data_IF_088918154396
#
_entry.id   IF_088918154396
#
_cell.length_a   1.000
_cell.length_b   1.000
_cell.length_c   1.000
_cell.angle_alpha   90.00
_cell.angle_beta   90.00
_cell.angle_gamma   90.00
#
_symmetry.space_group_name_H-M   'P 1'
#
loop_
_entity.id
_entity.type
_entity.pdbx_description
1 polymer ?
#
# COMPACT_ATOMS: atom_id res chain seq x y z
N UNK A 1 -26.18 -26.66 -2.28
CA UNK A 1 -25.24 -25.60 -1.90
C UNK A 1 -25.78 -25.74 -0.17
N UNK A 2 -24.72 -25.88 0.68
CA UNK A 2 -24.90 -25.54 1.80
C UNK A 2 -25.16 -24.56 2.29
N UNK A 3 -26.27 -24.46 3.15
CA UNK A 3 -27.10 -23.57 3.80
C UNK A 3 -26.52 -22.72 5.14
N UNK A 4 -25.47 -21.39 4.97
CA UNK A 4 -24.99 -20.77 5.61
C UNK A 4 -26.06 -19.93 6.87
N UNK A 5 -26.27 -20.44 7.86
CA UNK A 5 -26.90 -19.82 9.17
C UNK A 5 -26.31 -18.63 9.12
N UNK A 6 -27.21 -17.06 9.08
CA UNK A 6 -26.70 -16.22 9.66
C UNK A 6 -26.93 -16.02 10.91
N UNK A 7 -24.90 -15.69 10.99
CA UNK A 7 -24.51 -14.86 12.79
C UNK A 7 -25.60 -14.09 12.99
N UNK A 8 -25.90 -14.44 14.58
CA UNK A 8 -27.31 -14.52 15.59
C UNK A 8 -26.41 -13.53 16.32
N UNK A 9 -24.77 -13.24 15.79
CA UNK A 9 -23.79 -12.45 17.17
C UNK A 9 -22.99 -11.71 16.20
N UNK A 10 -23.48 -11.18 15.27
CA UNK A 10 -21.57 -9.99 14.07
C UNK A 10 -20.85 -9.95 15.05
N UNK A 11 -21.21 -9.03 16.23
CA UNK A 11 -20.29 -8.38 16.86
C UNK A 11 -19.38 -9.50 17.53
N UNK A 12 -19.59 -10.77 18.52
CA UNK A 12 -19.15 -11.31 18.94
C UNK A 12 -18.20 -12.17 17.86
N UNK A 13 -18.68 -12.97 17.04
CA UNK A 13 -17.75 -13.26 15.90
C UNK A 13 -16.69 -12.24 15.22
N UNK A 14 -16.45 -11.31 15.08
CA UNK A 14 -15.97 -10.42 15.07
C UNK A 14 -14.70 -10.14 16.11
N UNK A 15 -15.10 -10.17 17.03
CA UNK A 15 -14.57 -9.98 18.00
C UNK A 15 -13.60 -11.08 18.76
N UNK A 16 -14.33 -12.61 17.94
CA UNK A 16 -13.24 -14.17 18.11
C UNK A 16 -12.86 -13.46 16.70
N UNK A 17 -12.58 -13.28 15.82
CA UNK A 17 -11.53 -13.32 14.33
C UNK A 17 -10.71 -12.16 14.72
N UNK A 18 -11.04 -11.16 15.56
CA UNK A 18 -9.80 -9.81 16.36
C UNK A 18 -8.94 -10.86 17.03
N UNK A 19 -9.43 -12.04 17.69
CA UNK A 19 -8.35 -12.41 18.83
C UNK A 19 -7.44 -13.47 18.01
N UNK A 20 -7.67 -13.77 16.55
CA UNK A 20 -6.82 -14.52 16.00
C UNK A 20 -5.57 -13.53 15.70
N UNK A 21 -4.06 -14.08 16.29
CA UNK A 21 -3.16 -13.37 15.82
C UNK A 21 -2.85 -13.12 14.49
N UNK A 22 -2.91 -13.90 13.41
CA UNK A 22 -3.02 -13.73 12.11
C UNK A 22 -3.79 -12.42 11.57
N UNK A 23 -5.11 -12.51 12.19
CA UNK A 23 -5.68 -11.80 11.80
C UNK A 23 -5.07 -9.87 12.37
N UNK A 24 -5.08 -10.21 13.91
CA UNK A 24 -4.59 -8.70 14.40
C UNK A 24 -3.34 -8.19 14.01
N UNK A 25 -2.34 -9.63 13.78
CA UNK A 25 -0.76 -8.67 12.75
C UNK A 25 -1.05 -8.08 11.48
N UNK A 26 -1.77 -8.70 10.45
CA UNK A 26 -2.55 -8.63 9.47
C UNK A 26 -3.35 -6.91 9.68
N UNK A 27 -4.19 -6.63 10.66
CA UNK A 27 -4.75 -5.29 10.77
C UNK A 27 -3.78 -4.58 10.91
N UNK A 28 -2.98 -4.15 12.11
CA UNK A 28 -1.54 -3.70 12.42
C UNK A 28 -1.25 -3.71 11.42
N UNK A 29 -0.70 -4.41 10.88
CA UNK A 29 0.24 -4.53 9.26
C UNK A 29 -0.52 -3.65 8.07
N UNK A 30 -1.91 -3.41 7.70
CA UNK A 30 -2.52 -3.10 6.72
C UNK A 30 -2.72 -1.28 7.42
N UNK A 31 -3.25 -1.34 8.32
CA UNK A 31 -3.23 0.30 9.42
C UNK A 31 -1.64 1.12 9.28
N UNK A 32 -0.61 0.62 9.32
CA UNK A 32 0.58 0.87 9.35
C UNK A 32 1.28 1.37 8.04
N UNK A 33 0.52 0.29 6.66
CA UNK A 33 1.29 0.86 5.53
C UNK A 33 -0.13 1.90 4.82
N UNK A 34 -1.18 1.72 5.42
CA UNK A 34 -1.55 2.97 4.51
C UNK A 34 -1.72 4.20 5.42
N UNK A 35 -1.37 4.02 6.47
CA UNK A 35 -0.43 5.61 7.48
C UNK A 35 1.10 5.93 6.37
N UNK A 36 1.68 4.98 6.32
CA UNK A 36 2.37 5.43 5.93
C UNK A 36 2.36 5.84 4.31
N UNK A 37 1.19 5.24 3.64
CA UNK A 37 0.97 5.71 2.11
C UNK A 37 0.39 6.77 2.12
N UNK A 38 -0.20 7.06 3.05
CA UNK A 38 -1.31 8.10 2.75
C UNK A 38 -0.41 9.53 3.22
N UNK A 39 0.46 8.90 4.25
CA UNK A 39 2.17 10.89 4.18
C UNK A 39 2.60 10.57 3.09
N UNK A 40 3.04 9.95 2.36
CA UNK A 40 3.67 10.15 1.07
C UNK A 40 2.29 10.72 -0.03
N UNK A 41 1.27 10.20 -0.17
CA UNK A 41 0.56 11.08 -1.46
C UNK A 41 0.15 12.42 -0.83
N UNK A 42 -0.19 12.58 0.52
CA UNK A 42 -0.12 13.97 0.97
C UNK A 42 0.55 14.91 1.23
N UNK A 43 1.99 14.83 0.97
CA UNK A 43 2.93 15.61 1.71
C UNK A 43 3.92 15.43 0.73
N UNK A 44 4.28 14.58 -0.69
CA UNK A 44 4.91 14.42 -1.22
C UNK A 44 5.36 15.68 -2.31
N UNK A 45 3.92 16.22 -2.30
CA UNK A 45 4.18 17.17 -3.59
C UNK A 45 4.35 18.63 -2.57
N UNK A 46 3.65 18.82 -1.59
CA UNK A 46 4.46 19.87 -0.91
C UNK A 46 6.09 19.97 -0.78
N UNK A 47 6.94 18.49 -0.16
CA UNK A 47 8.02 18.27 0.35
C UNK A 47 8.98 18.90 -1.46
N UNK A 48 8.04 18.02 -2.79
CA UNK A 48 9.03 18.74 -4.13
C UNK A 48 8.94 20.11 -4.13
N UNK A 49 7.70 20.55 -3.78
CA UNK A 49 7.77 21.96 -3.94
C UNK A 49 8.81 22.79 -3.17
N UNK A 50 8.83 22.34 -1.79
CA UNK A 50 9.84 23.06 -1.16
C UNK A 50 11.31 22.55 -1.75
N UNK A 51 11.58 21.61 -2.52
CA UNK A 51 12.54 20.80 -2.59
C UNK A 51 13.19 21.64 -3.96
N UNK A 52 12.33 22.08 -4.66
CA UNK A 52 12.65 22.87 -6.22
C UNK A 52 12.57 24.07 -5.89
N UNK A 53 11.90 25.27 -4.52
CA UNK A 53 12.50 26.65 -3.63
C UNK A 53 14.44 26.28 -3.37
N UNK A 54 14.30 25.34 -2.94
CA UNK A 54 15.90 25.27 -2.67
C UNK A 54 16.70 24.71 -3.73
N UNK A 55 16.59 24.28 -4.66
CA UNK A 55 17.00 24.09 -5.76
C UNK A 55 16.87 24.81 -7.40
N UNK A 56 16.16 25.71 -7.08
CA UNK A 56 15.79 26.89 -7.92
C UNK A 56 15.45 25.71 -9.49
N UNK A 57 14.39 24.73 -9.31
CA UNK A 57 13.73 24.01 -10.18
C UNK A 57 12.25 24.48 -9.87
N UNK A 58 11.63 25.82 -9.83
CA UNK A 58 10.76 26.03 -9.77
C UNK A 58 9.66 25.90 -10.89
N UNK A 59 10.27 26.46 -11.84
CA UNK A 59 9.52 26.43 -13.49
C UNK A 59 8.94 24.96 -13.91
N UNK A 60 9.90 24.02 -13.49
CA UNK A 60 9.06 22.57 -13.93
C UNK A 60 8.65 21.70 -13.20
N UNK A 61 8.34 22.32 -11.34
CA UNK A 61 7.96 21.35 -10.57
C UNK A 61 6.58 20.86 -10.85
N UNK A 62 5.64 21.39 -11.68
CA UNK A 62 4.42 20.97 -12.12
C UNK A 62 4.77 19.85 -12.87
N UNK A 63 5.55 19.55 -13.95
CA UNK A 63 6.03 18.75 -14.94
C UNK A 63 6.59 17.54 -14.33
N UNK A 64 7.16 18.02 -13.09
CA UNK A 64 8.02 16.92 -12.54
C UNK A 64 7.05 16.45 -11.79
N UNK A 65 6.12 16.49 -10.90
CA UNK A 65 4.91 16.12 -10.41
C UNK A 65 4.11 15.36 -11.11
N UNK A 66 4.05 15.47 -11.88
CA UNK A 66 3.09 14.90 -13.10
C UNK A 66 3.97 13.61 -13.79
N UNK A 67 4.92 13.84 -13.64
CA UNK A 67 6.22 12.58 -14.66
C UNK A 67 6.52 11.88 -12.91
N UNK A 68 6.46 11.51 -12.27
CA UNK A 68 6.01 11.41 -11.03
C UNK A 68 5.24 10.52 -10.55
N UNK A 69 3.76 11.15 -10.69
CA UNK A 69 2.71 9.97 -10.82
C UNK A 69 2.72 9.08 -12.08
N UNK A 70 3.17 9.77 -13.26
CA UNK A 70 3.04 8.91 -14.29
C UNK A 70 3.77 7.91 -14.61
N UNK A 71 5.21 7.46 -13.62
CA UNK A 71 5.99 7.29 -13.35
C UNK A 71 5.44 5.94 -12.40
N UNK A 72 4.90 6.44 -11.27
CA UNK A 72 4.20 5.60 -10.52
C UNK A 72 3.26 4.91 -11.03
N UNK A 73 2.55 5.15 -11.30
CA UNK A 73 0.86 4.44 -11.84
C UNK A 73 1.26 3.58 -13.44
N UNK A 74 1.88 4.43 -14.32
CA UNK A 74 1.94 3.28 -15.41
C UNK A 74 3.03 2.57 -15.41
N UNK A 75 4.39 2.77 -14.60
CA UNK A 75 5.69 2.18 -14.59
C UNK A 75 5.56 1.26 -13.24
N UNK A 76 5.29 1.60 -12.12
CA UNK A 76 5.52 0.88 -11.00
C UNK A 76 4.89 0.11 -10.58
N UNK A 77 3.63 0.65 -10.61
CA UNK A 77 2.19 -0.16 -10.38
C UNK A 77 1.64 -1.19 -11.57
N UNK A 78 1.73 -0.59 -12.90
CA UNK A 78 1.55 -1.72 -13.73
C UNK A 78 2.31 -3.26 -14.02
N UNK A 79 3.88 -2.95 -13.68
CA UNK A 79 5.06 -4.30 -14.01
C UNK A 79 4.39 -4.73 -12.82
N UNK A 80 4.80 -4.27 -11.46
CA UNK A 80 4.68 -4.50 -10.26
C UNK A 80 3.63 -5.41 -10.17
N UNK A 81 2.00 -4.89 -10.04
CA UNK A 81 1.13 -5.17 -9.80
C UNK A 81 0.78 -7.09 -10.61
N UNK A 82 1.39 -7.24 -11.69
CA UNK A 82 2.10 -8.47 -12.81
C UNK A 82 2.72 -9.32 -11.98
N UNK A 83 3.64 -8.82 -11.12
CA UNK A 83 4.59 -9.72 -10.11
C UNK A 83 4.14 -10.11 -9.27
N UNK A 84 3.76 -9.08 -8.61
CA UNK A 84 3.48 -9.45 -6.71
C UNK A 84 2.55 -10.35 -6.51
N UNK A 85 1.36 -10.97 -7.27
CA UNK A 85 0.90 -12.35 -6.96
C UNK A 85 1.74 -13.30 -7.24
N UNK A 86 2.92 -13.42 -7.86
CA UNK A 86 3.58 -14.49 -7.92
C UNK A 86 4.86 -14.26 -6.81
N UNK A 87 5.27 -13.55 -6.71
CA UNK A 87 6.21 -12.75 -5.13
C UNK A 87 5.56 -13.51 -3.69
N UNK A 88 3.75 -13.22 -3.83
CA UNK A 88 2.98 -13.62 -2.54
C UNK A 88 3.06 -15.13 -3.03
N UNK A 89 3.00 -15.87 -3.90
CA UNK A 89 2.74 -17.06 -3.57
C UNK A 89 4.42 -17.37 -3.50
N UNK A 90 4.89 -17.47 -3.70
CA UNK A 90 7.02 -17.39 -3.54
C UNK A 90 7.09 -17.81 -1.89
N UNK A 91 7.10 -16.38 -1.69
CA UNK A 91 7.30 -16.14 -0.41
C UNK A 91 6.53 -16.05 0.92
N UNK A 92 4.99 -15.94 0.93
CA UNK A 92 3.62 -16.38 1.41
C UNK A 92 3.83 -14.77 2.54
N UNK A 93 2.40 -15.08 2.96
CA UNK A 93 2.44 -13.51 3.47
C UNK A 93 3.18 -12.92 4.58
N UNK A 94 3.79 -13.64 5.68
CA UNK A 94 4.68 -13.03 6.83
C UNK A 94 5.77 -12.81 6.13
N UNK A 95 6.61 -12.96 5.06
CA UNK A 95 8.00 -12.82 4.55
C UNK A 95 7.52 -11.41 3.84
N UNK A 96 6.16 -11.66 2.84
CA UNK A 96 5.81 -10.36 2.01
C UNK A 96 5.26 -9.07 2.91
N UNK A 97 4.66 -9.21 4.15
CA UNK A 97 4.62 -8.05 4.58
C UNK A 97 5.78 -7.05 5.40
N UNK A 98 6.32 -8.08 5.89
CA UNK A 98 8.16 -7.83 6.65
C UNK A 98 8.67 -6.76 5.32
N UNK A 99 8.65 -7.14 4.28
CA UNK A 99 9.77 -7.23 2.78
C UNK A 99 8.97 -5.78 2.31
N UNK A 100 7.52 -5.22 2.71
CA UNK A 100 7.22 -4.19 2.49
C UNK A 100 7.06 -3.06 3.10
N UNK A 101 7.45 -3.06 4.41
CA UNK A 101 7.75 -2.17 5.28
C UNK A 101 9.57 -2.14 5.12
N UNK A 102 10.23 -2.86 4.78
CA UNK A 102 11.53 -2.21 4.29
C UNK A 102 11.61 -1.64 3.28
N UNK A 103 10.90 -1.90 2.19
CA UNK A 103 10.79 -0.79 0.93
C UNK A 103 10.06 0.58 1.20
N UNK A 104 8.83 0.57 2.77
CA UNK A 104 8.22 1.89 2.48
C UNK A 104 9.75 2.81 3.16
N UNK A 105 10.71 1.90 3.95
CA UNK A 105 11.20 2.55 5.03
C UNK A 105 12.18 2.91 3.80
N UNK A 106 12.92 2.42 3.02
CA UNK A 106 14.06 2.40 1.85
C UNK A 106 13.25 3.34 0.93
N UNK A 107 12.47 3.82 0.67
CA UNK A 107 11.38 4.81 -0.53
C UNK A 107 11.81 6.13 0.38
N UNK A 108 11.72 5.75 1.70
CA UNK A 108 11.26 7.37 2.37
C UNK A 108 12.73 7.97 2.36
N UNK A 109 14.04 6.82 2.94
CA UNK A 109 15.07 7.41 3.12
C UNK A 109 15.73 7.87 1.51
N UNK A 110 15.33 6.90 0.35
CA UNK A 110 15.27 7.78 -0.90
C UNK A 110 15.18 9.31 -1.32
N UNK A 111 13.96 9.38 -1.24
CA UNK A 111 13.25 10.35 -1.32
C UNK A 111 14.28 11.55 -0.10
N UNK A 112 14.32 11.22 1.01
CA UNK A 112 15.05 12.34 2.32
C UNK A 112 16.75 12.61 1.91
N UNK A 113 16.82 11.88 0.36
CA UNK A 113 18.13 12.18 0.60
C UNK A 113 18.02 13.36 -1.21
N UNK A 114 16.98 13.04 -1.48
CA UNK A 114 16.97 13.53 -2.80
C UNK A 114 18.00 14.93 -2.96
N UNK A 115 18.75 15.54 -4.01
CA UNK A 115 19.67 16.47 -3.91
C UNK A 115 18.55 17.70 -4.83
N UNK A 116 18.12 17.06 -5.77
CA UNK A 116 16.90 17.59 -6.56
C UNK A 116 15.58 16.95 -6.80
N UNK A 117 14.83 17.25 -7.28
CA UNK A 117 13.47 17.06 -7.70
C UNK A 117 13.26 15.92 -8.45
N UNK A 118 14.11 16.16 -9.23
CA UNK A 118 14.24 14.83 -10.84
C UNK A 118 14.41 13.45 -9.77
N UNK A 119 15.27 13.57 -8.87
CA UNK A 119 15.89 12.19 -8.34
C UNK A 119 14.63 11.50 -7.99
N UNK A 120 13.79 12.28 -7.73
CA UNK A 120 12.14 11.33 -7.34
C UNK A 120 11.91 10.68 -7.91
N UNK A 121 12.00 10.66 -9.06
CA UNK A 121 11.11 10.06 -10.80
C UNK A 121 11.17 8.74 -10.57
N UNK A 122 13.02 8.61 -10.49
CA UNK A 122 13.44 6.81 -10.74
C UNK A 122 13.30 6.00 -9.53
N UNK A 123 12.98 7.02 -8.15
CA UNK A 123 12.93 6.30 -6.67
C UNK A 123 11.59 6.30 -7.03
N UNK A 124 10.73 7.01 -7.49
CA UNK A 124 9.20 6.49 -7.08
C UNK A 124 8.94 5.21 -7.95
N UNK A 125 9.36 5.45 -9.69
CA UNK A 125 9.41 4.40 -10.43
C UNK A 125 9.42 2.60 -9.83
N UNK A 126 10.43 2.58 -9.32
CA UNK A 126 11.46 1.85 -8.46
C UNK A 126 10.07 0.96 -7.57
N UNK A 127 10.44 2.07 -6.23
CA UNK A 127 9.59 1.88 -4.96
C UNK A 127 8.57 1.85 -4.87
N UNK A 128 7.43 2.73 -5.91
CA UNK A 128 6.17 2.39 -5.90
C UNK A 128 5.50 0.96 -6.34
N UNK A 129 5.93 0.06 -6.67
CA UNK A 129 5.88 -1.36 -7.38
C UNK A 129 5.72 -2.21 -5.48
N UNK A 130 7.16 -2.37 -4.98
CA UNK A 130 7.12 -2.86 -3.90
C UNK A 130 6.54 -2.38 -2.50
N UNK A 131 6.12 -1.01 -2.39
CA UNK A 131 5.70 0.02 -1.75
C UNK A 131 4.33 -0.37 -1.70
N UNK A 132 3.50 0.18 -2.61
CA UNK A 132 2.22 0.04 -3.18
C UNK A 132 1.49 -1.02 -3.81
N UNK A 133 1.80 -1.70 -4.48
CA UNK A 133 1.43 -2.39 -5.26
C UNK A 133 0.75 -3.81 -4.81
N UNK A 134 2.67 -4.40 -3.96
CA UNK A 134 2.92 -5.34 -3.05
C UNK A 134 1.94 -5.51 -1.76
N UNK A 135 1.55 -4.04 -1.30
CA UNK A 135 0.93 -4.28 -0.11
C UNK A 135 -0.60 -4.45 0.09
N UNK A 136 -1.08 -3.64 -1.36
CA UNK A 136 -2.34 -4.06 -1.79
C UNK A 136 -2.43 -5.30 -2.33
N UNK A 137 -1.93 -6.01 -3.28
CA UNK A 137 -2.06 -7.38 -2.99
C UNK A 137 -1.87 -8.60 -1.96
N UNK A 138 -0.90 -7.70 -1.67
CA UNK A 138 -0.87 -8.78 0.59
C UNK A 138 -2.57 -8.67 1.46
N UNK A 139 -2.76 -6.98 0.82
CA UNK A 139 -4.09 -6.98 1.93
C UNK A 139 -5.21 -7.49 1.20
N UNK A 140 -5.47 -7.24 -0.01
CA UNK A 140 -6.44 -7.75 -0.83
C UNK A 140 -6.04 -9.65 -0.91
N UNK A 141 -4.94 -10.28 -1.13
CA UNK A 141 -5.08 -11.49 -0.92
C UNK A 141 -5.19 -12.13 0.93
N UNK A 142 -4.60 -11.44 1.28
CA UNK A 142 -4.95 -11.77 3.17
C UNK A 142 -6.50 -11.76 3.27
N UNK A 143 -7.14 -10.54 3.03
CA UNK A 143 -8.39 -10.50 3.19
C UNK A 143 -9.54 -11.41 2.53
N UNK A 144 -8.78 -12.22 1.35
CA UNK A 144 -9.90 -13.02 0.69
C UNK A 144 -9.47 -14.57 0.99
N UNK A 145 -8.13 -14.62 1.86
CA UNK A 145 -8.10 -16.12 2.68
C UNK A 145 -8.99 -16.30 3.78
N UNK A 146 -8.83 -14.66 4.50
CA UNK A 146 -10.15 -15.13 5.96
C UNK A 146 -11.42 -14.50 5.80
N UNK A 147 -12.33 -14.29 4.41
CA UNK A 147 -13.35 -13.94 4.76
C UNK A 147 -13.73 -15.72 4.39
N UNK A 148 -14.95 -15.90 5.15
CA UNK A 148 -15.78 -17.08 4.62
C UNK A 148 -16.77 -17.08 3.57
N UNK A 149 -16.86 -18.41 2.76
CA UNK A 149 -17.99 -17.69 1.73
C UNK A 149 -19.05 -17.08 1.94
N UNK A 150 -19.41 -15.85 0.96
CA UNK A 150 -20.08 -14.77 1.15
C UNK A 150 -19.97 -13.46 1.92
N UNK A 151 -18.84 -13.16 2.37
CA UNK A 151 -18.24 -12.50 2.83
C UNK A 151 -17.30 -11.27 2.43
N UNK A 152 -17.74 -11.41 0.79
CA UNK A 152 -17.20 -10.46 -0.03
C UNK A 152 -17.02 -9.37 0.22
N UNK A 153 -18.35 -8.73 0.54
CA UNK A 153 -18.52 -7.29 0.57
C UNK A 153 -17.67 -6.74 2.42
N UNK A 154 -17.99 -7.83 3.10
CA UNK A 154 -16.66 -7.16 4.13
C UNK A 154 -15.27 -7.20 3.98
N UNK A 155 -14.53 -8.23 2.95
CA UNK A 155 -13.40 -7.60 2.72
C UNK A 155 -13.06 -6.42 1.79
N UNK A 156 -14.03 -6.50 0.92
CA UNK A 156 -14.36 -5.55 0.11
C UNK A 156 -14.42 -3.77 0.82
N UNK A 157 -15.28 -4.05 2.18
CA UNK A 157 -14.76 -3.19 3.45
C UNK A 157 -14.38 -2.68 4.15
N UNK A 158 -13.25 -3.62 3.99
CA UNK A 158 -11.46 -3.66 4.13
C UNK A 158 -10.81 -2.75 3.46
N UNK A 159 -10.53 -3.24 2.50
CA UNK A 159 -9.74 -2.98 1.59
C UNK A 159 -10.19 -1.45 1.18
N UNK A 160 -11.65 -1.24 0.59
CA UNK A 160 -12.02 0.13 0.51
C UNK A 160 -12.30 0.84 2.15
N UNK A 161 -11.98 0.46 3.09
CA UNK A 161 -11.70 1.31 4.31
C UNK A 161 -10.05 1.47 3.98
N UNK A 162 -9.06 1.09 3.74
CA UNK A 162 -8.10 1.09 3.36
C UNK A 162 -7.71 2.15 2.39
N UNK A 163 -8.25 1.99 1.47
CA UNK A 163 -8.15 2.81 -0.17
C UNK A 163 -8.95 3.79 -0.65
N UNK A 164 -9.95 4.18 0.76
CA UNK A 164 -10.75 5.37 1.15
C UNK A 164 -10.56 5.90 2.61
N UNK A 165 -10.07 5.52 2.92
CA UNK A 165 -9.74 5.75 4.91
C UNK A 165 -8.68 6.89 4.19
N UNK A 166 -8.07 7.05 3.57
CA UNK A 166 -6.92 8.22 3.22
C UNK A 166 -7.79 9.39 3.49
#
# INVERSE_FOLDING_TARGET
MPIISGSENIAKDVFKLLKQKAIATFLVFATIAGILDSFIIYFMFWYLEDLADKTHHQEQIKLIEGLIVAAETLGGEVIFFSLSGKILKKFGYGYSMTFCFVCYGLRLWLISLAPNPWWVIPVELMMQGPTYALCYTIIVGFASVVAPPGTSATVQGIVAGMDDGF
#
